data_IF_952273596202
#
_entry.id   IF_952273596202
#
_cell.length_a   1.000
_cell.length_b   1.000
_cell.length_c   1.000
_cell.angle_alpha   90.00
_cell.angle_beta   90.00
_cell.angle_gamma   90.00
#
_symmetry.space_group_name_H-M   'P 1'
#
loop_
_entity.id
_entity.type
_entity.pdbx_description
1 polymer ?
#
# COMPACT_ATOMS: atom_id res chain seq x y z
N UNK A 1 8.20 13.82 32.55
CA UNK A 1 7.80 14.63 33.82
C UNK A 1 6.67 14.98 33.70
N UNK A 2 5.42 14.69 34.64
CA UNK A 2 4.23 15.60 34.34
C UNK A 2 4.13 16.17 36.16
N UNK A 3 3.26 17.33 36.41
CA UNK A 3 3.10 18.22 36.87
C UNK A 3 1.13 18.15 37.44
N UNK A 4 1.12 18.64 38.53
CA UNK A 4 -0.24 18.51 38.99
C UNK A 4 -1.27 20.13 38.44
N UNK A 5 -0.10 20.37 37.78
CA UNK A 5 -0.38 22.04 36.97
C UNK A 5 -1.47 21.50 35.19
N UNK A 6 -0.58 20.43 35.03
CA UNK A 6 -1.34 20.04 33.77
C UNK A 6 -0.08 20.29 32.63
N UNK A 7 1.29 20.77 33.36
CA UNK A 7 1.83 20.91 32.68
C UNK A 7 2.57 18.97 32.50
N UNK A 8 3.32 18.62 30.91
CA UNK A 8 3.72 17.85 30.74
C UNK A 8 5.09 18.01 29.84
N UNK A 9 5.89 16.91 30.20
CA UNK A 9 7.48 16.64 29.55
C UNK A 9 7.77 15.41 29.33
N UNK A 10 8.06 15.18 27.85
CA UNK A 10 8.73 13.91 27.51
C UNK A 10 10.22 14.08 26.34
N UNK A 11 10.92 13.65 27.01
CA UNK A 11 12.26 13.63 26.23
C UNK A 11 12.84 12.58 25.92
N UNK A 12 13.01 12.55 24.17
CA UNK A 12 13.52 10.55 23.95
C UNK A 12 14.65 10.91 22.85
N UNK A 13 15.75 10.39 23.69
CA UNK A 13 17.05 10.08 22.88
C UNK A 13 17.42 8.63 22.08
N UNK A 14 18.04 8.78 20.90
CA UNK A 14 18.27 7.75 20.26
C UNK A 14 19.59 8.32 19.53
N UNK A 15 20.62 7.86 20.10
CA UNK A 15 21.88 8.35 19.64
C UNK A 15 21.96 9.74 19.34
N UNK A 16 22.29 10.67 17.86
CA UNK A 16 21.97 11.57 17.62
C UNK A 16 20.67 12.47 16.93
N UNK A 17 19.96 11.58 18.11
CA UNK A 17 18.63 12.05 17.73
C UNK A 17 17.98 12.17 18.97
N UNK A 18 17.34 13.85 19.00
CA UNK A 18 16.67 14.29 20.34
C UNK A 18 15.54 14.56 20.43
N UNK A 19 14.63 14.21 20.81
CA UNK A 19 13.27 14.25 20.34
C UNK A 19 12.55 15.36 21.70
N UNK A 20 11.90 16.30 22.05
CA UNK A 20 11.54 16.89 22.91
C UNK A 20 9.40 17.39 22.97
N UNK A 21 8.96 17.01 24.48
CA UNK A 21 7.82 16.83 23.36
C UNK A 21 7.31 17.82 24.67
N UNK A 22 6.73 19.05 25.03
CA UNK A 22 6.71 19.83 26.10
C UNK A 22 5.07 20.45 25.94
N UNK A 23 4.29 20.09 26.64
CA UNK A 23 2.77 20.85 26.51
C UNK A 23 2.32 21.50 28.40
N UNK A 24 1.16 21.52 27.99
CA UNK A 24 0.17 22.47 28.83
C UNK A 24 -0.77 22.31 28.30
N UNK A 25 -2.00 21.91 29.38
CA UNK A 25 -3.56 21.29 28.81
C UNK A 25 -3.56 21.03 27.06
N UNK A 26 -4.38 21.95 26.70
CA UNK A 26 -4.22 21.53 24.92
C UNK A 26 -2.88 22.00 24.00
N UNK A 27 -2.35 23.02 24.39
CA UNK A 27 -1.01 23.53 24.06
C UNK A 27 0.19 22.06 24.12
N UNK A 28 0.75 22.33 23.12
CA UNK A 28 1.92 21.03 22.84
C UNK A 28 2.90 21.67 22.24
N UNK A 29 4.07 21.59 21.86
CA UNK A 29 5.29 21.80 21.54
C UNK A 29 6.18 20.50 21.27
N UNK A 30 6.65 20.26 19.48
CA UNK A 30 7.35 18.48 19.70
C UNK A 30 9.05 19.50 18.98
N UNK A 31 9.75 19.41 19.78
CA UNK A 31 10.64 20.05 18.91
C UNK A 31 11.62 18.53 18.49
N UNK A 32 12.08 18.65 17.52
CA UNK A 32 13.30 17.69 17.31
C UNK A 32 14.80 18.14 16.81
N UNK A 33 15.74 17.66 17.10
CA UNK A 33 16.64 17.74 16.86
C UNK A 33 17.67 16.60 16.44
N UNK A 34 18.38 16.27 15.11
CA UNK A 34 19.00 14.97 14.67
C UNK A 34 18.71 14.80 12.89
N UNK A 35 19.77 13.80 12.90
CA UNK A 35 19.87 12.90 11.35
C UNK A 35 18.30 13.20 10.97
N UNK A 36 17.17 12.45 11.54
CA UNK A 36 16.28 12.26 10.58
C UNK A 36 15.63 12.89 11.07
N UNK A 37 14.82 13.54 11.77
CA UNK A 37 14.03 14.46 12.88
C UNK A 37 15.01 16.23 12.73
N UNK A 38 14.65 16.84 12.19
CA UNK A 38 14.87 18.40 12.53
C UNK A 38 13.90 19.34 12.12
N UNK A 39 13.52 20.32 13.26
CA UNK A 39 12.62 21.01 13.51
C UNK A 39 11.78 20.85 15.03
N UNK A 40 10.52 22.03 14.60
CA UNK A 40 9.49 21.99 15.47
C UNK A 40 7.87 21.89 15.28
N UNK A 41 7.50 21.52 15.72
CA UNK A 41 5.66 21.67 15.50
C UNK A 41 5.00 22.32 16.66
N UNK A 42 3.89 22.35 16.65
CA UNK A 42 3.35 23.14 18.20
C UNK A 42 2.22 22.81 17.72
N UNK A 43 0.82 22.48 18.97
CA UNK A 43 -0.31 22.43 18.73
C UNK A 43 -1.12 23.52 19.91
N UNK A 44 -1.83 24.82 19.46
CA UNK A 44 -2.61 24.42 17.74
C UNK A 44 -1.76 24.54 16.60
N UNK A 45 -2.49 23.85 15.73
CA UNK A 45 -1.31 23.35 14.51
C UNK A 45 -0.26 24.48 13.72
N UNK A 46 0.69 24.58 13.83
CA UNK A 46 2.22 25.29 13.57
C UNK A 46 3.17 24.38 13.55
N UNK A 47 3.94 25.55 12.57
CA UNK A 47 5.50 24.81 12.77
C UNK A 47 5.78 24.11 11.74
N UNK A 48 7.23 23.81 11.66
CA UNK A 48 8.12 22.90 10.23
C UNK A 48 8.64 22.00 10.58
N UNK A 49 8.21 20.43 10.76
CA UNK A 49 9.28 19.27 10.85
C UNK A 49 10.19 18.39 9.72
N UNK A 50 11.05 18.70 9.24
CA UNK A 50 11.48 17.47 8.45
C UNK A 50 11.76 16.50 8.98
N UNK A 51 11.63 15.18 7.99
CA UNK A 51 11.78 14.17 8.23
C UNK A 51 12.76 13.51 6.85
N UNK A 52 13.92 12.57 7.45
CA UNK A 52 14.76 12.30 6.83
C UNK A 52 15.22 10.77 7.20
N UNK A 53 14.19 9.67 6.75
CA UNK A 53 14.57 8.74 7.43
C UNK A 53 15.00 7.46 6.38
N UNK A 54 16.23 6.95 6.04
CA UNK A 54 17.08 5.79 5.76
C UNK A 54 16.13 4.85 6.10
N UNK A 55 15.69 3.66 4.97
CA UNK A 55 15.36 2.37 5.07
C UNK A 55 16.07 1.27 4.88
N UNK A 56 17.04 1.25 5.19
CA UNK A 56 18.05 -0.17 4.69
C UNK A 56 17.12 -1.20 4.62
N UNK A 57 16.29 -1.63 5.36
CA UNK A 57 15.78 -3.60 4.99
C UNK A 57 14.89 -2.85 3.56
N UNK A 58 15.04 -1.61 3.20
CA UNK A 58 13.94 -1.46 1.61
C UNK A 58 15.06 -1.35 0.98
N UNK A 59 16.06 -1.19 0.93
CA UNK A 59 17.02 -0.06 0.30
C UNK A 59 16.90 1.35 -0.56
N UNK A 60 15.63 2.14 0.75
CA UNK A 60 15.45 2.90 0.63
C UNK A 60 15.44 4.71 1.62
N UNK A 61 14.99 5.52 1.16
CA UNK A 61 15.12 6.39 1.93
C UNK A 61 14.11 7.51 1.60
N UNK A 62 13.39 7.36 2.69
CA UNK A 62 11.96 8.60 2.75
C UNK A 62 12.71 10.42 3.01
N UNK A 63 12.38 10.96 2.47
CA UNK A 63 12.60 12.54 2.99
C UNK A 63 11.04 13.22 2.72
N UNK A 64 10.85 14.11 3.54
CA UNK A 64 9.50 14.74 3.98
C UNK A 64 9.64 15.95 5.06
N UNK A 65 8.23 16.68 4.96
CA UNK A 65 8.26 17.06 6.22
C UNK A 65 6.74 17.54 6.32
N UNK A 66 6.44 17.88 7.60
CA UNK A 66 5.18 18.04 8.27
C UNK A 66 5.04 19.76 8.84
N UNK A 67 4.15 20.58 8.41
CA UNK A 67 4.03 21.76 8.44
C UNK A 67 2.65 22.80 8.51
N UNK A 68 3.19 23.71 9.06
CA UNK A 68 1.32 24.45 8.69
C UNK A 68 -0.02 23.89 9.64
N UNK A 69 -0.55 24.62 9.34
CA UNK A 69 -1.99 24.42 9.69
C UNK A 69 -2.30 22.90 9.32
N UNK A 70 -3.36 22.34 10.41
CA UNK A 70 -3.72 21.18 10.00
C UNK A 70 -2.44 20.29 9.94
N UNK A 71 -1.26 20.31 10.14
CA UNK A 71 -0.12 19.57 10.05
C UNK A 71 -0.33 19.05 8.24
N UNK A 72 0.40 19.82 7.30
CA UNK A 72 0.15 19.47 6.29
C UNK A 72 1.93 18.18 6.04
N UNK A 73 1.47 17.33 5.45
CA UNK A 73 2.71 16.23 5.32
C UNK A 73 3.11 16.45 3.76
N UNK A 74 4.38 16.65 3.04
CA UNK A 74 4.26 15.94 2.30
C UNK A 74 5.70 15.49 2.10
N UNK A 75 5.71 14.56 1.44
CA UNK A 75 7.46 13.79 1.04
C UNK A 75 7.10 12.79 0.03
N UNK A 76 8.60 12.12 -0.48
CA UNK A 76 9.09 10.37 -1.22
C UNK A 76 9.82 9.85 -0.66
N UNK A 77 9.41 8.48 -0.77
CA UNK A 77 9.98 7.56 -0.63
C UNK A 77 10.54 7.11 -1.92
N UNK A 78 12.03 7.07 -1.76
CA UNK A 78 12.65 6.69 -2.93
C UNK A 78 13.67 5.47 -2.84
N UNK A 79 14.09 4.96 -3.49
CA UNK A 79 15.13 3.61 -3.59
C UNK A 79 14.75 2.33 -4.37
N UNK A 80 14.87 1.51 -3.98
CA UNK A 80 14.79 -0.09 -4.79
C UNK A 80 13.19 0.00 -4.66
N UNK A 81 12.44 0.11 -4.14
CA UNK A 81 10.55 -0.38 -4.16
C UNK A 81 10.13 1.08 -4.96
N UNK A 82 10.37 1.41 -6.09
CA UNK A 82 10.50 2.65 -7.13
C UNK A 82 10.56 4.03 -6.12
N UNK A 83 9.36 4.89 -6.55
CA UNK A 83 9.29 6.24 -6.12
C UNK A 83 8.13 6.39 -5.72
N UNK A 84 7.67 6.62 -4.53
CA UNK A 84 6.37 6.91 -3.84
C UNK A 84 6.33 8.62 -2.72
N UNK A 85 4.93 9.05 -3.86
CA UNK A 85 5.04 10.36 -3.10
C UNK A 85 4.03 10.14 -2.81
N UNK A 86 3.98 11.33 -1.39
CA UNK A 86 2.80 11.28 -0.31
C UNK A 86 2.56 13.15 -0.17
N UNK A 87 1.45 13.15 -0.41
CA UNK A 87 0.97 14.23 0.36
C UNK A 87 -0.49 14.26 0.55
N UNK A 88 -0.48 15.28 2.20
CA UNK A 88 -1.92 15.33 2.75
C UNK A 88 -1.77 15.78 4.42
N UNK A 89 -2.94 15.68 4.97
CA UNK A 89 -2.60 16.66 6.19
C UNK A 89 -2.77 15.65 7.28
N UNK A 90 -2.59 15.95 8.48
CA UNK A 90 -3.21 14.82 9.79
C UNK A 90 -4.39 15.57 10.61
N UNK A 91 -5.13 16.85 10.30
CA UNK A 91 -5.75 17.84 10.53
C UNK A 91 -7.18 18.37 9.62
N UNK A 92 -7.68 17.64 9.66
CA UNK A 92 -8.62 16.52 9.94
C UNK A 92 -7.73 15.72 8.38
N UNK A 93 -7.55 13.70 9.00
CA UNK A 93 -6.82 13.31 8.20
C UNK A 93 -7.08 13.01 6.71
N UNK A 94 -6.71 13.71 5.77
CA UNK A 94 -6.98 12.96 4.41
C UNK A 94 -5.02 12.92 3.47
N UNK A 95 -5.27 12.51 2.65
CA UNK A 95 -3.93 12.45 1.88
C UNK A 95 -3.84 11.74 0.67
N UNK A 96 -2.94 11.91 -0.34
CA UNK A 96 -2.84 11.42 -1.06
C UNK A 96 -1.57 10.41 -1.33
N UNK A 97 -1.16 9.29 -2.08
CA UNK A 97 -0.22 8.53 -2.06
C UNK A 97 -0.34 8.20 -3.65
N UNK A 98 1.29 8.47 -4.14
CA UNK A 98 1.41 8.39 -5.88
C UNK A 98 2.60 6.75 -5.68
N UNK A 99 2.40 6.37 -6.36
CA UNK A 99 3.50 4.90 -6.74
C UNK A 99 3.58 5.33 -7.88
N UNK A 100 5.04 5.77 -8.56
CA UNK A 100 5.72 5.79 -9.79
C UNK A 100 6.81 4.44 -10.62
N UNK A 101 5.99 4.02 -11.04
CA UNK A 101 6.93 2.97 -12.19
C UNK A 101 7.83 2.18 -11.32
N UNK A 102 6.92 1.10 -10.29
CA UNK A 102 7.73 0.42 -9.01
C UNK A 102 8.31 -1.03 -9.88
N UNK A 103 9.26 -1.93 -9.51
CA UNK A 103 9.16 -3.44 -9.63
C UNK A 103 8.43 -3.98 -8.92
N UNK A 104 7.45 -4.37 -9.46
CA UNK A 104 6.51 -6.10 -9.32
C UNK A 104 7.17 -7.18 -8.37
N UNK A 105 8.52 -7.40 -8.61
CA UNK A 105 9.78 -8.02 -8.52
C UNK A 105 9.55 -7.62 -6.86
N UNK A 106 9.85 -6.21 -6.29
CA UNK A 106 10.09 -5.71 -4.89
C UNK A 106 9.22 -6.15 -4.00
N UNK A 107 8.08 -6.32 -4.34
CA UNK A 107 6.31 -6.42 -3.57
C UNK A 107 6.16 -8.36 -3.78
N UNK A 108 6.27 -8.98 -4.77
CA UNK A 108 5.71 -10.20 -4.96
C UNK A 108 7.24 -11.34 -5.45
N UNK A 109 7.96 -10.93 -5.10
CA UNK A 109 9.50 -11.25 -5.64
C UNK A 109 9.39 -13.24 -4.62
N UNK A 110 9.06 -12.46 -3.16
CA UNK A 110 9.13 -13.55 -1.79
C UNK A 110 8.12 -14.74 -2.41
N UNK A 111 7.04 -14.47 -3.20
CA UNK A 111 5.78 -15.56 -3.73
C UNK A 111 5.89 -16.06 -4.63
N UNK A 112 6.70 -15.14 -6.16
CA UNK A 112 6.42 -15.12 -7.31
C UNK A 112 8.21 -14.97 -7.84
N UNK A 113 8.96 -15.40 -7.56
CA UNK A 113 10.44 -14.80 -7.95
C UNK A 113 10.63 -15.00 -9.60
N UNK A 114 9.76 -15.34 -10.45
CA UNK A 114 10.27 -14.91 -11.68
C UNK A 114 9.08 -14.24 -12.62
N UNK A 115 8.36 -13.50 -11.71
CA UNK A 115 7.28 -12.35 -11.98
C UNK A 115 8.67 -11.27 -11.96
N UNK A 116 8.28 -10.43 -12.70
CA UNK A 116 8.77 -9.25 -13.58
C UNK A 116 7.91 -7.84 -13.56
N UNK A 117 7.70 -7.14 -13.84
CA UNK A 117 6.93 -6.06 -14.11
C UNK A 117 6.92 -5.05 -14.12
N UNK A 118 6.51 -3.59 -13.55
CA UNK A 118 6.10 -2.20 -13.32
C UNK A 118 4.83 -2.05 -12.84
N UNK A 119 4.64 -1.55 -12.11
CA UNK A 119 3.27 -0.95 -10.88
C UNK A 119 3.21 0.42 -10.58
N UNK A 120 1.92 0.96 -11.09
CA UNK A 120 2.09 2.54 -10.86
C UNK A 120 0.58 2.93 -10.17
N UNK A 121 0.20 3.63 -9.38
CA UNK A 121 -1.15 3.80 -8.69
C UNK A 121 -0.98 5.36 -8.00
N UNK A 122 -2.26 5.41 -7.33
CA UNK A 122 -3.16 6.05 -6.69
C UNK A 122 -3.78 5.88 -5.62
N UNK A 123 -3.68 6.46 -4.37
CA UNK A 123 -4.65 5.73 -3.44
C UNK A 123 -4.41 7.29 -2.70
N UNK A 124 -6.00 7.49 -2.50
CA UNK A 124 -6.71 8.85 -2.03
C UNK A 124 -7.02 8.64 -0.84
N UNK A 125 -6.79 9.17 0.29
CA UNK A 125 -7.63 9.14 1.51
C UNK A 125 -8.38 9.94 2.44
N UNK A 126 -9.46 9.44 2.96
CA UNK A 126 -10.11 10.76 3.70
C UNK A 126 -10.44 10.35 5.05
N UNK A 127 -10.23 10.76 5.99
CA UNK A 127 -10.82 9.97 7.27
C UNK A 127 -10.51 8.42 7.52
N UNK A 128 -11.14 7.86 7.84
CA UNK A 128 -10.96 6.48 7.41
C UNK A 128 -11.75 5.27 6.38
N UNK A 129 -11.76 6.15 4.92
CA UNK A 129 -11.96 5.82 3.57
C UNK A 129 -10.84 6.22 3.00
N UNK A 130 -10.76 4.89 2.10
CA UNK A 130 -9.50 5.50 0.99
C UNK A 130 -10.08 4.86 -0.46
N UNK A 131 -9.73 5.32 -1.58
CA UNK A 131 -10.03 4.94 -2.95
C UNK A 131 -8.78 4.68 -3.35
N UNK A 132 -8.29 3.86 -4.49
CA UNK A 132 -7.36 3.95 -5.36
C UNK A 132 -7.23 3.03 -6.32
N UNK A 133 -6.16 3.20 -7.70
CA UNK A 133 -6.01 1.96 -8.26
C UNK A 133 -4.83 2.07 -8.65
N UNK A 134 -4.21 0.93 -9.24
CA UNK A 134 -2.87 0.25 -9.56
C UNK A 134 -3.45 0.26 -10.97
N UNK A 135 -2.07 0.27 -11.80
CA UNK A 135 -2.21 -0.32 -13.11
C UNK A 135 -0.75 -0.61 -13.26
N UNK A 136 -0.74 -1.25 -14.35
CA UNK A 136 1.33 -2.02 -15.05
C UNK A 136 1.23 -3.16 -15.84
N UNK A 137 1.89 -4.13 -16.17
CA UNK A 137 2.48 -4.72 -16.78
C UNK A 137 3.05 -5.55 -15.79
N UNK A 138 2.75 -6.79 -15.90
CA UNK A 138 3.28 -7.98 -15.14
C UNK A 138 4.15 -8.70 -16.58
N UNK A 139 5.16 -9.49 -16.43
CA UNK A 139 6.30 -10.08 -17.32
C UNK A 139 6.48 -11.56 -16.69
N UNK A 140 6.12 -12.54 -17.27
CA UNK A 140 6.71 -14.02 -16.59
C UNK A 140 7.42 -14.82 -17.91
N UNK A 141 8.37 -15.10 -17.84
CA UNK A 141 8.50 -15.91 -18.87
C UNK A 141 8.80 -15.20 -20.49
N UNK A 142 8.99 -13.93 -20.33
CA UNK A 142 8.87 -12.88 -21.63
C UNK A 142 7.07 -12.81 -22.19
N UNK A 143 6.32 -13.13 -21.69
CA UNK A 143 4.94 -13.05 -21.83
C UNK A 143 4.45 -11.74 -20.70
N UNK A 144 4.38 -10.67 -21.35
CA UNK A 144 3.65 -9.63 -20.65
C UNK A 144 2.19 -9.65 -20.88
N UNK A 145 1.47 -9.31 -19.47
CA UNK A 145 0.15 -9.22 -18.86
C UNK A 145 -0.45 -7.68 -18.14
N UNK A 146 -0.42 -7.19 -19.26
CA UNK A 146 -1.37 -5.59 -18.47
C UNK A 146 -2.11 -6.10 -17.41
N UNK A 147 -2.33 -5.15 -16.27
CA UNK A 147 -3.29 -5.35 -15.60
C UNK A 147 -3.61 -4.06 -14.80
N UNK A 148 -5.56 -3.72 -14.28
CA UNK A 148 -5.47 -2.72 -13.97
C UNK A 148 -6.37 -2.53 -12.77
N UNK A 149 -6.50 -2.61 -11.64
CA UNK A 149 -7.38 -2.65 -10.59
C UNK A 149 -7.65 -1.02 -10.19
N UNK A 150 -8.71 -1.11 -9.30
CA UNK A 150 -9.44 -0.01 -8.48
C UNK A 150 -9.75 -0.67 -7.50
N UNK A 151 -10.19 0.10 -6.59
CA UNK A 151 -10.65 -0.08 -5.40
C UNK A 151 -10.73 0.65 -4.28
N UNK A 152 -11.96 0.55 -3.36
CA UNK A 152 -12.19 1.47 -2.06
C UNK A 152 -11.81 0.52 -0.98
N UNK A 153 -11.72 0.93 0.35
CA UNK A 153 -11.62 0.58 1.53
C UNK A 153 -12.26 1.66 2.39
N UNK A 154 -13.27 1.04 3.26
CA UNK A 154 -13.64 1.86 4.32
C UNK A 154 -14.08 1.34 6.08
N UNK A 155 -14.87 1.87 6.60
CA UNK A 155 -15.37 0.83 7.65
C UNK A 155 -16.07 0.01 7.30
N UNK A 156 -15.73 -1.43 7.89
CA UNK A 156 -16.51 -2.42 7.53
C UNK A 156 -16.00 -3.16 5.99
N UNK A 157 -16.24 -2.15 5.31
CA UNK A 157 -16.22 -2.97 3.71
C UNK A 157 -15.09 -2.60 2.64
N UNK A 158 -13.87 -3.42 2.14
CA UNK A 158 -13.13 -3.63 1.40
C UNK A 158 -13.76 -3.50 -0.56
N UNK A 159 -13.82 -3.09 -1.60
CA UNK A 159 -14.74 -3.51 -2.63
C UNK A 159 -13.42 -3.09 -3.66
N UNK A 160 -13.05 -3.78 -4.75
CA UNK A 160 -12.06 -3.73 -5.68
C UNK A 160 -12.45 -4.72 -7.13
N UNK A 161 -12.29 -3.78 -7.91
CA UNK A 161 -12.24 -4.25 -9.66
C UNK A 161 -10.84 -3.91 -10.35
N UNK A 162 -11.15 -5.39 -10.73
CA UNK A 162 -9.67 -5.34 -11.66
C UNK A 162 -9.50 -5.86 -12.89
N UNK A 163 -8.56 -5.65 -13.88
CA UNK A 163 -8.96 -6.91 -14.83
C UNK A 163 -7.33 -7.14 -15.20
N UNK A 164 -6.73 -8.19 -16.00
CA UNK A 164 -5.70 -8.85 -15.52
C UNK A 164 -5.76 -8.98 -17.13
N UNK A 165 -4.74 -9.18 -18.35
CA UNK A 165 -5.18 -8.98 -19.54
C UNK A 165 -6.45 -8.89 -19.97
N UNK A 166 -7.66 -9.74 -20.44
CA UNK A 166 -8.87 -9.83 -21.26
C UNK A 166 -9.89 -9.80 -20.30
N UNK A 167 -8.74 -10.83 -18.72
CA UNK A 167 -9.60 -11.25 -17.81
C UNK A 167 -10.47 -10.07 -16.83
N UNK A 168 -11.42 -9.51 -16.42
CA UNK A 168 -11.92 -8.80 -15.39
C UNK A 168 -12.37 -10.11 -14.42
N UNK A 169 -12.01 -9.06 -13.31
CA UNK A 169 -12.01 -9.57 -11.89
C UNK A 169 -12.88 -8.50 -11.11
N UNK A 170 -13.56 -9.12 -9.58
CA UNK A 170 -13.95 -8.51 -8.56
C UNK A 170 -13.79 -8.75 -7.36
N UNK A 171 -13.38 -8.44 -6.43
CA UNK A 171 -13.04 -8.97 -4.91
C UNK A 171 -13.90 -7.74 -4.28
N UNK A 172 -14.58 -8.21 -3.47
CA UNK A 172 -15.40 -7.57 -1.55
C UNK A 172 -15.27 -8.39 -0.96
N UNK A 173 -14.59 -7.95 0.34
CA UNK A 173 -14.34 -8.49 1.80
C UNK A 173 -15.63 -7.57 2.43
N UNK A 174 -16.44 -8.04 3.37
CA UNK A 174 -17.31 -7.54 4.26
C UNK A 174 -17.40 -8.32 4.93
N UNK A 175 -16.27 -7.32 6.60
CA UNK A 175 -16.68 -8.44 7.75
C UNK A 175 -15.65 -9.43 7.47
N UNK A 176 -16.00 -10.77 7.93
CA UNK A 176 -15.18 -12.21 7.84
C UNK A 176 -15.31 -12.22 6.26
N UNK A 177 -16.01 -11.64 5.30
CA UNK A 177 -16.67 -12.93 3.90
C UNK A 177 -15.80 -11.61 2.60
N UNK A 178 -15.24 -12.79 2.26
CA UNK A 178 -14.59 -12.43 0.61
C UNK A 178 -15.17 -12.97 -0.01
N UNK A 179 -15.74 -12.48 -0.91
CA UNK A 179 -15.96 -12.55 -2.42
C UNK A 179 -15.17 -12.41 -3.39
N UNK A 180 -15.21 -13.39 -4.36
CA UNK A 180 -13.98 -13.26 -5.16
C UNK A 180 -15.02 -13.60 -6.83
N UNK A 181 -14.94 -12.97 -7.33
CA UNK A 181 -15.32 -13.65 -9.01
C UNK A 181 -14.59 -13.07 -10.41
N UNK A 182 -14.08 -13.69 -11.04
CA UNK A 182 -13.59 -13.77 -12.12
C UNK A 182 -14.02 -14.15 -13.48
N UNK A 183 -14.13 -13.26 -14.46
CA UNK A 183 -14.34 -13.44 -15.85
C UNK A 183 -13.21 -14.29 -16.49
N UNK A 184 -12.52 -15.12 -16.60
CA UNK A 184 -11.00 -15.69 -17.48
C UNK A 184 -11.59 -15.62 -19.17
N UNK A 185 -10.51 -14.90 -20.17
CA UNK A 185 -10.86 -15.19 -21.63
C UNK A 185 -9.65 -15.49 -22.25
N UNK A 186 -9.10 -16.77 -22.58
CA UNK A 186 -8.03 -17.20 -23.20
C UNK A 186 -6.93 -16.91 -21.81
N UNK A 187 -7.49 -16.89 -20.80
CA UNK A 187 -6.15 -16.67 -19.62
C UNK A 187 -5.23 -17.71 -19.81
N UNK A 188 -4.11 -17.33 -19.99
CA UNK A 188 -2.46 -18.05 -19.59
C UNK A 188 -2.63 -18.88 -18.02
N UNK A 189 -3.02 -19.70 -17.65
CA UNK A 189 -3.07 -20.30 -16.55
C UNK A 189 -1.15 -20.82 -16.60
N UNK A 190 -0.36 -21.22 -17.16
CA UNK A 190 1.05 -21.51 -17.64
C UNK A 190 1.75 -20.28 -16.76
N UNK A 191 1.11 -19.29 -17.53
CA UNK A 191 2.27 -17.99 -16.26
C UNK A 191 2.03 -18.06 -14.71
N UNK A 192 0.96 -18.28 -14.58
CA UNK A 192 0.45 -18.16 -12.75
C UNK A 192 1.47 -19.47 -11.90
N UNK A 193 1.70 -20.50 -13.33
CA UNK A 193 2.63 -21.63 -12.32
C UNK A 193 4.47 -20.83 -12.68
N UNK A 194 4.42 -20.42 -13.68
CA UNK A 194 6.17 -19.87 -13.82
C UNK A 194 6.30 -19.05 -13.59
N UNK A 195 5.58 -18.10 -12.77
CA UNK A 195 5.78 -17.30 -12.04
C UNK A 195 6.33 -17.67 -10.40
N UNK A 196 6.09 -18.35 -10.18
CA UNK A 196 6.35 -19.39 -9.10
C UNK A 196 7.73 -20.26 -8.82
N UNK A 197 7.42 -21.30 -10.15
CA UNK A 197 8.28 -21.99 -10.02
C UNK A 197 9.19 -22.28 -11.61
N UNK A 198 9.50 -21.16 -12.18
CA UNK A 198 10.29 -20.85 -13.04
C UNK A 198 9.61 -21.42 -14.53
N UNK A 199 10.47 -21.72 -15.39
CA UNK A 199 10.01 -21.41 -16.92
C UNK A 199 9.29 -23.20 -16.94
N UNK A 200 8.71 -23.57 -17.81
CA UNK A 200 7.78 -24.50 -18.02
C UNK A 200 7.44 -24.81 -19.26
N UNK A 201 7.65 -26.37 -19.91
CA UNK A 201 7.33 -26.31 -20.81
C UNK A 201 5.69 -26.78 -20.97
N UNK A 202 5.23 -25.99 -22.44
CA UNK A 202 3.98 -26.53 -22.20
C UNK A 202 3.07 -24.98 -21.74
N UNK A 203 2.02 -24.48 -22.79
CA UNK A 203 0.72 -23.53 -22.78
C UNK A 203 -0.52 -23.93 -21.78
N UNK A 204 -1.22 -23.67 -21.22
CA UNK A 204 -2.33 -23.90 -20.83
C UNK A 204 -3.08 -22.27 -20.56
N UNK A 205 -4.19 -22.97 -21.18
CA UNK A 205 -5.19 -21.74 -21.60
C UNK A 205 -6.09 -21.75 -21.05
N UNK A 206 -7.21 -21.24 -20.69
CA UNK A 206 -8.43 -20.75 -20.24
C UNK A 206 -9.40 -20.08 -20.13
N UNK A 207 -11.05 -20.52 -20.83
CA UNK A 207 -11.80 -19.42 -20.50
C UNK A 207 -12.84 -19.84 -19.91
N UNK A 208 -13.68 -19.09 -19.04
CA UNK A 208 -14.54 -19.37 -18.48
C UNK A 208 -15.10 -18.14 -17.09
N UNK A 209 -15.72 -18.74 -15.65
CA UNK A 209 -15.76 -18.14 -14.70
C UNK A 209 -15.75 -18.38 -13.86
N UNK A 210 -15.14 -17.77 -12.91
CA UNK A 210 -15.45 -18.05 -11.00
C UNK A 210 -16.01 -17.72 -10.38
N UNK A 211 -16.76 -18.20 -9.39
CA UNK A 211 -17.27 -17.57 -8.22
C UNK A 211 -16.92 -18.14 -7.04
N UNK A 212 -16.44 -17.47 -5.73
CA UNK A 212 -15.91 -17.51 -4.91
C UNK A 212 -16.16 -17.06 -3.53
N UNK A 213 -16.95 -17.89 -2.57
CA UNK A 213 -17.16 -17.24 -1.43
C UNK A 213 -16.40 -17.55 0.12
N UNK A 214 -15.59 -17.20 0.58
CA UNK A 214 -14.71 -17.56 1.53
C UNK A 214 -14.81 -16.60 2.59
N UNK A 215 -14.90 -17.56 3.61
CA UNK A 215 -15.36 -17.12 5.27
C UNK A 215 -13.72 -17.17 5.96
N UNK A 216 -12.79 -15.89 6.32
CA UNK A 216 -11.63 -15.87 6.29
C UNK A 216 -11.54 -16.33 8.16
N UNK A 217 -12.02 -16.77 8.66
CA UNK A 217 -12.02 -17.08 9.76
C UNK A 217 -12.18 -19.15 9.73
N UNK A 218 -12.81 -19.65 8.42
CA UNK A 218 -12.97 -21.00 8.36
C UNK A 218 -12.51 -20.90 7.38
N UNK A 219 -11.71 -20.90 6.16
CA UNK A 219 -11.28 -20.49 5.13
C UNK A 219 -11.63 -22.62 4.32
N UNK A 220 -11.72 -23.43 4.85
CA UNK A 220 -12.58 -24.61 4.61
C UNK A 220 -13.79 -24.42 4.34
N UNK A 221 -14.38 -24.01 4.91
CA UNK A 221 -15.85 -23.58 4.72
C UNK A 221 -16.48 -22.84 3.40
N UNK A 222 -15.30 -22.37 2.70
CA UNK A 222 -15.71 -21.50 1.45
C UNK A 222 -16.10 -22.54 0.69
N UNK A 223 -17.26 -21.44 -0.34
CA UNK A 223 -17.92 -22.13 -1.36
C UNK A 223 -17.65 -21.03 -2.90
N UNK A 224 -17.03 -22.38 -3.73
CA UNK A 224 -17.12 -22.02 -4.90
C UNK A 224 -17.27 -22.32 -6.77
N UNK A 225 -17.78 -22.21 -7.85
CA UNK A 225 -18.41 -22.15 -8.55
C UNK A 225 -17.03 -21.66 -9.69
N UNK A 226 -17.04 -22.99 -10.24
CA UNK A 226 -15.67 -22.73 -11.44
C UNK A 226 -15.98 -23.28 -12.49
N UNK A 227 -16.46 -22.63 -13.66
CA UNK A 227 -17.19 -23.71 -14.97
C UNK A 227 -16.18 -22.58 -16.09
N UNK A 228 -16.13 -23.13 -17.19
CA UNK A 228 -15.39 -23.01 -18.67
C UNK A 228 -14.46 -24.49 -18.99
N UNK A 229 -13.76 -23.87 -19.95
CA UNK A 229 -13.27 -25.03 -20.80
C UNK A 229 -11.71 -24.43 -20.72
N UNK A 230 -10.94 -25.60 -20.56
CA UNK A 230 -9.84 -25.55 -20.80
C UNK A 230 -8.98 -26.36 -22.04
N UNK A 231 -7.52 -25.43 -22.87
CA UNK A 231 -6.89 -26.31 -23.62
C UNK A 231 -5.68 -25.81 -23.17
N UNK A 232 -4.78 -26.80 -24.01
CA UNK A 232 -3.38 -27.01 -23.58
C UNK A 232 -2.53 -27.12 -24.86
#
# INVERSE_FOLDING_TARGET
EVDLGGAYRVSYWAGEQALEVEGRLLEARLRAEGPYLAGELTYPPAGDVRVDLPLPPLESRFRGRVFGEGYQVEGALEGAVGRITAKGRLLPLSGRLRLEGAALEDFAGRYAPYLKGVVSGELALEGTRAQGGLSGEAEVAGSRLPFLFAGAFGPGLVQGKGQLGQSPFQVALEGDRLDLSASFRGFPLHLLLMAVAGPLEGEAYWTGAVRLRLPLSHPLRGEGVLVGEAWC
#
